data_IF_804097537272
#
_entry.id   IF_804097537272
#
_cell.length_a   1.000
_cell.length_b   1.000
_cell.length_c   1.000
_cell.angle_alpha   90.00
_cell.angle_beta   90.00
_cell.angle_gamma   90.00
#
_symmetry.space_group_name_H-M   'P 1'
#
loop_
_entity.id
_entity.type
_entity.pdbx_description
1 polymer ?
#
# COMPACT_ATOMS: atom_id res chain seq x y z
N UNK A 1 -3.54 33.98 -18.58
CA UNK A 1 -4.65 32.66 -17.81
C UNK A 1 -4.07 31.26 -17.99
N UNK A 2 -3.36 30.69 -16.63
CA UNK A 2 -3.30 29.08 -16.49
C UNK A 2 -4.21 28.46 -16.54
N UNK A 3 -4.87 27.81 -17.64
CA UNK A 3 -5.54 27.06 -17.56
C UNK A 3 -5.56 25.75 -17.15
N UNK A 4 -5.21 25.42 -15.60
CA UNK A 4 -4.79 24.29 -15.02
C UNK A 4 -5.59 23.11 -15.43
N UNK A 5 -5.04 22.26 -16.18
CA UNK A 5 -5.68 21.28 -16.82
C UNK A 5 -6.92 20.60 -15.46
N UNK A 6 -7.81 20.23 -15.55
CA UNK A 6 -8.70 19.50 -14.46
C UNK A 6 -7.96 18.07 -13.97
N UNK A 7 -7.49 17.83 -14.65
CA UNK A 7 -6.73 16.26 -14.83
C UNK A 7 -5.72 16.52 -13.32
N UNK A 8 -4.77 17.69 -13.74
CA UNK A 8 -4.13 18.27 -12.60
C UNK A 8 -4.58 18.06 -11.52
N UNK A 9 -5.54 19.08 -11.30
CA UNK A 9 -6.14 19.29 -9.59
C UNK A 9 -6.81 18.06 -8.71
N UNK A 10 -7.17 17.12 -9.87
CA UNK A 10 -7.48 16.14 -9.36
C UNK A 10 -6.85 15.37 -9.04
N UNK A 11 -5.41 14.76 -9.76
CA UNK A 11 -4.20 14.44 -9.68
C UNK A 11 -3.67 14.58 -7.78
N UNK A 12 -3.78 16.24 -8.13
CA UNK A 12 -3.51 16.60 -6.43
C UNK A 12 -4.10 16.69 -5.57
N UNK A 13 -5.48 16.83 -5.41
CA UNK A 13 -6.39 16.52 -4.54
C UNK A 13 -5.91 14.93 -4.27
N UNK A 14 -6.26 13.96 -4.85
CA UNK A 14 -5.96 12.55 -4.85
C UNK A 14 -4.67 12.43 -3.79
N UNK A 15 -3.64 13.15 -4.61
CA UNK A 15 -2.40 12.89 -3.75
C UNK A 15 -2.70 13.23 -1.97
N UNK A 16 -3.19 14.70 -1.81
CA UNK A 16 -2.77 15.14 -0.65
C UNK A 16 -3.84 14.02 0.40
N UNK A 17 -5.34 14.19 -0.42
CA UNK A 17 -5.90 12.54 0.39
C UNK A 17 -5.11 11.44 0.48
N UNK A 18 -4.88 10.88 -0.25
CA UNK A 18 -3.64 9.62 0.64
C UNK A 18 -2.43 10.23 1.73
N UNK A 19 -2.37 11.44 1.54
CA UNK A 19 -1.44 12.09 2.61
C UNK A 19 -1.96 12.08 3.74
N UNK A 20 -3.07 12.55 3.84
CA UNK A 20 -4.30 12.81 5.08
C UNK A 20 -4.75 11.52 5.38
N UNK A 21 -5.12 10.86 5.15
CA UNK A 21 -5.29 9.23 5.05
C UNK A 21 -4.22 8.68 5.67
N UNK A 22 -3.21 8.33 5.16
CA UNK A 22 -1.97 7.98 5.94
C UNK A 22 -1.77 8.46 6.95
N UNK A 23 -1.83 9.62 7.56
CA UNK A 23 -1.38 10.39 8.85
C UNK A 23 -2.27 10.15 9.89
N UNK A 24 -3.67 10.22 9.12
CA UNK A 24 -5.18 9.37 9.90
C UNK A 24 -4.63 7.91 10.41
N UNK A 25 -4.62 7.22 9.73
CA UNK A 25 -4.12 6.01 10.08
C UNK A 25 -2.95 6.01 11.06
N UNK A 26 -1.80 6.51 10.98
CA UNK A 26 -0.55 6.63 11.35
C UNK A 26 -1.03 7.05 13.10
N UNK A 27 -2.06 7.66 12.94
CA UNK A 27 -2.37 8.37 14.34
C UNK A 27 -3.43 7.83 14.90
N UNK A 28 -4.28 6.99 14.52
CA UNK A 28 -5.27 6.51 15.08
C UNK A 28 -5.31 5.01 14.80
N UNK A 29 -4.69 4.53 13.83
CA UNK A 29 -5.02 2.57 13.74
C UNK A 29 -3.81 2.08 13.56
N UNK A 30 -2.60 2.62 13.37
CA UNK A 30 -1.73 2.01 13.04
C UNK A 30 -1.07 0.89 14.37
N UNK A 31 -1.59 1.18 15.90
CA UNK A 31 -1.83 0.66 17.21
C UNK A 31 -2.40 -0.73 17.29
N UNK A 32 -3.61 -0.74 16.78
CA UNK A 32 -4.77 -1.13 17.00
C UNK A 32 -4.51 -2.97 16.10
N UNK A 33 -4.23 -4.23 17.74
CA UNK A 33 -4.30 -5.14 17.04
C UNK A 33 -5.57 -6.00 16.16
N UNK A 34 -6.36 -5.40 15.87
CA UNK A 34 -8.22 -5.89 15.13
C UNK A 34 -7.58 -5.94 13.47
N UNK A 35 -6.62 -6.71 13.05
CA UNK A 35 -6.08 -6.65 11.66
C UNK A 35 -7.03 -6.51 10.90
N UNK A 36 -8.27 -7.30 11.07
CA UNK A 36 -9.26 -7.42 9.65
C UNK A 36 -9.60 -6.01 10.06
N UNK A 37 -9.89 -4.80 10.95
CA UNK A 37 -10.66 -3.99 10.85
C UNK A 37 -9.70 -3.03 10.14
N UNK A 38 -8.39 -3.08 10.54
CA UNK A 38 -7.46 -2.78 9.47
C UNK A 38 -7.11 -2.26 8.24
N UNK A 39 -6.94 -4.20 7.95
CA UNK A 39 -7.37 -4.27 6.47
C UNK A 39 -8.65 -3.03 5.86
N UNK A 40 -9.61 -3.27 6.23
CA UNK A 40 -10.90 -2.62 5.82
C UNK A 40 -10.44 -1.21 5.54
N UNK A 41 -9.81 -0.22 6.81
CA UNK A 41 -9.68 0.94 7.20
C UNK A 41 -8.74 1.35 6.35
N UNK A 42 -7.37 0.56 5.60
CA UNK A 42 -6.44 0.75 4.48
C UNK A 42 -6.73 0.73 3.75
N UNK A 43 -7.79 -0.42 2.81
CA UNK A 43 -8.33 -0.15 1.63
C UNK A 43 -9.24 0.80 1.08
N UNK A 44 -10.05 0.99 2.27
CA UNK A 44 -10.87 2.25 2.33
C UNK A 44 -11.08 3.70 2.50
N UNK A 45 -9.60 3.89 2.90
CA UNK A 45 -8.62 5.32 2.78
C UNK A 45 -8.03 5.27 1.33
N UNK A 46 -7.56 4.55 1.13
CA UNK A 46 -7.24 3.77 -0.49
C UNK A 46 -8.28 4.80 -1.52
N UNK A 47 -9.62 3.76 -1.40
CA UNK A 47 -10.90 4.40 -1.95
C UNK A 47 -11.12 5.44 -2.21
N UNK A 48 -11.48 6.23 -0.80
CA UNK A 48 -11.73 7.44 -0.41
C UNK A 48 -10.54 8.45 -1.15
N UNK A 49 -9.63 8.29 -1.07
CA UNK A 49 -8.62 9.11 -1.68
C UNK A 49 -8.97 9.58 -3.40
N UNK A 50 -9.25 8.62 -3.79
CA UNK A 50 -9.74 8.52 -5.19
C UNK A 50 -11.55 9.47 -5.07
N UNK A 51 -12.23 8.93 -4.53
CA UNK A 51 -13.95 9.27 -4.68
C UNK A 51 -13.92 10.95 -4.29
N UNK A 52 -13.24 11.22 -2.90
CA UNK A 52 -13.47 12.62 -2.54
C UNK A 52 -13.00 13.83 -3.55
N UNK A 53 -12.57 13.73 -4.50
CA UNK A 53 -12.02 14.55 -5.21
C UNK A 53 -13.40 14.93 -6.38
N UNK A 54 -14.22 13.64 -7.01
CA UNK A 54 -15.33 13.46 -7.44
C UNK A 54 -16.55 14.23 -6.80
N UNK A 55 -16.65 14.84 -5.57
CA UNK A 55 -17.81 15.11 -4.82
C UNK A 55 -17.49 16.29 -5.19
N UNK A 56 -18.63 17.39 -5.53
CA UNK A 56 -18.52 18.95 -5.88
C UNK A 56 -18.82 19.29 -4.48
N UNK A 57 -17.67 19.08 -3.79
CA UNK A 57 -17.69 20.15 -1.88
C UNK A 57 -17.90 21.55 -2.37
N UNK A 58 -17.85 21.85 -3.91
CA UNK A 58 -17.99 23.48 -4.20
C UNK A 58 -19.07 23.91 -3.87
N UNK A 59 -20.44 23.56 -4.20
CA UNK A 59 -21.84 23.68 -4.16
C UNK A 59 -21.91 23.79 -2.15
N UNK A 60 -21.59 22.96 -1.64
CA UNK A 60 -21.68 22.17 -0.11
C UNK A 60 -21.25 23.70 0.63
N UNK A 61 -19.99 23.98 -0.10
CA UNK A 61 -19.32 25.29 0.53
C UNK A 61 -19.64 26.14 0.51
N UNK A 62 -20.10 26.92 -0.65
CA UNK A 62 -21.09 27.96 -1.41
C UNK A 62 -22.55 28.28 -0.42
N UNK A 63 -23.40 27.45 0.42
CA UNK A 63 -24.13 26.93 1.18
C UNK A 63 -24.14 27.04 2.50
N UNK A 64 -22.73 27.50 2.43
CA UNK A 64 -22.52 27.80 4.27
C UNK A 64 -21.40 29.53 4.30
N UNK A 65 -22.95 30.19 5.03
CA UNK A 65 -22.55 31.74 5.40
C UNK A 65 -21.50 32.14 5.53
N UNK A 66 -21.06 31.33 7.10
CA UNK A 66 -19.84 31.82 7.76
C UNK A 66 -18.18 31.46 5.93
N UNK A 67 -18.45 30.71 5.44
CA UNK A 67 -17.31 30.57 4.78
C UNK A 67 -17.13 31.44 3.51
N UNK A 68 -18.58 31.94 3.09
CA UNK A 68 -18.54 33.13 2.37
C UNK A 68 -18.04 34.51 2.94
N UNK A 69 -18.03 35.00 4.44
CA UNK A 69 -17.99 35.95 4.77
C UNK A 69 -16.41 35.83 5.18
N UNK A 70 -16.04 34.64 5.15
CA UNK A 70 -14.32 34.55 5.48
C UNK A 70 -13.24 34.37 3.90
N UNK A 71 -14.19 34.20 2.81
CA UNK A 71 -13.94 33.92 1.61
C UNK A 71 -13.79 35.60 0.92
N UNK A 72 -14.95 36.54 1.31
CA UNK A 72 -15.48 37.53 1.20
C UNK A 72 -14.19 38.34 1.80
N UNK A 73 -13.91 38.23 2.86
CA UNK A 73 -12.62 39.34 3.29
C UNK A 73 -11.55 39.12 3.16
N UNK A 74 -10.81 38.09 2.73
CA UNK A 74 -9.93 37.23 1.92
C UNK A 74 -9.49 38.01 0.56
N UNK A 75 -10.42 37.88 -0.47
CA UNK A 75 -10.93 38.28 -1.52
C UNK A 75 -10.61 40.11 -1.48
N UNK A 76 -11.05 40.28 -0.50
CA UNK A 76 -10.77 41.82 -0.28
C UNK A 76 -9.53 42.20 0.02
N UNK A 77 -9.02 41.75 0.99
CA UNK A 77 -7.74 41.85 1.21
C UNK A 77 -6.33 41.61 0.10
N UNK A 78 -6.78 40.55 -0.31
CA UNK A 78 -6.00 40.40 -1.52
C UNK A 78 -6.20 41.69 -2.82
N UNK A 79 -7.49 41.92 -3.33
CA UNK A 79 -7.41 42.76 -3.97
C UNK A 79 -6.90 44.21 -3.35
N UNK A 80 -6.72 44.63 -2.65
CA UNK A 80 -6.07 45.75 -1.58
C UNK A 80 -4.76 45.79 -2.17
N UNK A 81 -3.98 44.77 -2.31
CA UNK A 81 -3.07 44.30 -2.43
C UNK A 81 -2.01 44.38 -4.06
N UNK A 82 -2.91 44.32 -5.24
CA UNK A 82 -2.91 44.36 -6.27
C UNK A 82 -2.67 45.49 -7.14
N UNK A 83 -3.50 46.63 -5.99
CA UNK A 83 -3.62 47.95 -7.32
C UNK A 83 -2.34 48.68 -7.13
N UNK A 84 -1.29 47.87 -7.28
CA UNK A 84 -0.02 48.74 -7.81
C UNK A 84 0.60 48.43 -9.28
N UNK A 85 0.18 47.49 -10.23
CA UNK A 85 0.86 47.33 -11.16
C UNK A 85 0.08 47.69 -12.49
N UNK A 86 0.83 48.89 -12.81
CA UNK A 86 0.37 49.52 -13.70
C UNK A 86 0.79 48.60 -15.36
N UNK A 87 -0.32 47.79 -16.16
CA UNK A 87 -0.03 47.32 -17.32
C UNK A 87 0.85 48.02 -18.63
N UNK A 88 2.34 48.02 -18.41
CA UNK A 88 2.74 48.23 -20.37
C UNK A 88 2.39 47.01 -20.64
N UNK A 89 1.70 47.64 -21.77
CA UNK A 89 1.32 46.43 -23.34
C UNK A 89 2.85 46.38 -23.85
N UNK A 90 3.54 45.46 -23.71
CA UNK A 90 4.76 45.24 -24.47
C UNK A 90 4.41 44.37 -25.39
N UNK A 91 4.38 45.00 -26.56
CA UNK A 91 4.34 43.93 -28.11
C UNK A 91 5.32 42.97 -27.59
N UNK A 92 5.20 41.98 -27.69
CA UNK A 92 5.87 40.41 -27.52
C UNK A 92 6.61 40.02 -28.90
N UNK A 93 7.63 39.98 -28.93
CA UNK A 93 8.05 39.21 -30.64
C UNK A 93 7.81 37.77 -30.03
N UNK A 94 7.24 37.07 -31.39
CA UNK A 94 6.84 35.94 -31.91
C UNK A 94 7.95 35.02 -31.39
N UNK A 95 7.37 34.06 -29.98
CA UNK A 95 7.83 33.12 -29.08
C UNK A 95 8.03 32.01 -30.15
N UNK A 96 9.12 31.17 -30.30
CA UNK A 96 9.66 30.30 -30.38
C UNK A 96 8.96 29.45 -29.62
N UNK A 97 8.27 28.39 -29.73
CA UNK A 97 7.24 26.96 -29.01
C UNK A 97 8.39 26.64 -28.34
N UNK A 98 8.37 27.48 -26.66
CA UNK A 98 9.61 26.36 -25.98
C UNK A 98 8.48 25.72 -25.40
N UNK A 99 8.80 24.22 -24.94
CA UNK A 99 8.29 23.58 -24.53
C UNK A 99 7.33 24.08 -23.12
N UNK A 100 6.26 23.90 -22.48
CA UNK A 100 5.94 24.65 -21.25
C UNK A 100 6.60 23.78 -20.20
N UNK A 101 7.01 24.19 -19.02
CA UNK A 101 7.15 23.25 -17.75
C UNK A 101 6.23 22.31 -17.90
N UNK A 102 4.74 22.63 -18.16
CA UNK A 102 3.39 22.01 -17.55
C UNK A 102 3.80 20.55 -18.34
N UNK A 103 4.41 20.86 -19.69
CA UNK A 103 4.50 19.81 -20.75
C UNK A 103 5.77 19.11 -20.14
N UNK A 104 6.93 19.12 -20.32
CA UNK A 104 7.82 18.45 -19.24
C UNK A 104 6.88 17.67 -18.33
N UNK A 105 6.32 18.32 -17.53
CA UNK A 105 6.46 17.56 -15.90
C UNK A 105 5.38 16.21 -16.11
N UNK A 106 4.14 16.55 -16.94
CA UNK A 106 3.24 15.97 -18.11
C UNK A 106 3.79 14.40 -18.49
N UNK A 107 5.21 14.64 -19.48
CA UNK A 107 5.71 13.71 -20.24
C UNK A 107 6.50 12.96 -19.08
N UNK A 108 7.06 13.66 -17.91
CA UNK A 108 7.72 12.68 -16.88
C UNK A 108 7.13 12.05 -16.12
N UNK A 109 6.10 12.50 -16.01
CA UNK A 109 5.19 11.78 -15.38
C UNK A 109 4.37 10.11 -16.11
N UNK A 110 4.04 10.30 -17.00
CA UNK A 110 3.45 9.37 -17.82
C UNK A 110 4.67 8.84 -17.98
N UNK A 111 6.35 8.81 -17.98
CA UNK A 111 7.32 8.11 -18.33
C UNK A 111 7.28 7.31 -17.28
N UNK A 112 7.50 8.19 -15.75
CA UNK A 112 7.10 7.21 -14.83
C UNK A 112 6.10 6.02 -14.86
N UNK A 113 4.72 6.38 -15.09
CA UNK A 113 3.86 5.24 -14.89
C UNK A 113 4.02 4.35 -15.90
N UNK A 114 4.81 4.28 -17.37
CA UNK A 114 5.18 3.36 -17.95
C UNK A 114 5.95 2.12 -17.70
N UNK A 115 7.19 3.34 -17.11
CA UNK A 115 8.16 1.71 -16.71
C UNK A 115 7.63 1.12 -15.63
N UNK A 116 7.00 2.07 -14.29
CA UNK A 116 6.28 1.17 -13.12
C UNK A 116 5.24 0.52 -13.64
N UNK A 117 4.49 0.04 -14.47
CA UNK A 117 3.61 -0.40 -15.43
C UNK A 117 4.42 -1.78 -16.20
N UNK A 118 5.70 -1.51 -16.74
CA UNK A 118 6.16 -2.55 -17.69
C UNK A 118 6.99 -3.42 -16.32
N UNK A 119 7.43 -2.83 -15.75
CA UNK A 119 8.13 -3.68 -14.31
C UNK A 119 6.97 -4.77 -13.40
N UNK A 120 6.10 -4.06 -13.53
CA UNK A 120 4.63 -4.80 -12.97
C UNK A 120 3.99 -6.19 -13.94
N UNK A 121 4.03 -5.54 -14.63
CA UNK A 121 3.64 -6.69 -15.84
C UNK A 121 4.53 -8.03 -15.92
N UNK A 122 6.28 -7.58 -16.12
CA UNK A 122 6.92 -8.40 -16.03
C UNK A 122 7.38 -9.14 -14.77
N UNK A 123 6.71 -8.48 -13.35
CA UNK A 123 6.68 -9.57 -12.07
C UNK A 123 5.77 -10.40 -12.34
N UNK A 124 4.12 -9.99 -13.05
CA UNK A 124 3.17 -10.79 -12.87
C UNK A 124 3.25 -12.03 -14.04
N UNK A 125 3.93 -11.70 -14.95
CA UNK A 125 4.56 -12.66 -16.44
C UNK A 125 5.38 -13.58 -15.63
N UNK A 126 6.24 -13.38 -14.43
CA UNK A 126 7.40 -14.25 -13.91
C UNK A 126 7.03 -15.20 -13.00
N UNK A 127 5.54 -14.63 -12.31
CA UNK A 127 4.66 -15.61 -11.57
C UNK A 127 3.86 -16.36 -12.51
N UNK A 128 3.49 -16.28 -13.62
CA UNK A 128 2.62 -17.09 -14.43
C UNK A 128 3.73 -17.76 -15.27
N UNK A 129 4.66 -17.35 -15.48
CA UNK A 129 5.86 -18.60 -16.11
C UNK A 129 6.31 -19.75 -14.86
N UNK A 130 6.30 -19.06 -13.94
CA UNK A 130 6.67 -20.20 -12.69
C UNK A 130 5.26 -21.50 -12.33
N UNK A 131 4.38 -20.77 -12.41
CA UNK A 131 3.12 -21.80 -12.36
C UNK A 131 3.12 -22.64 -13.72
N UNK A 132 3.11 -22.43 -14.73
CA UNK A 132 3.26 -23.27 -15.67
C UNK A 132 4.90 -24.34 -15.41
N UNK A 133 5.91 -24.04 -14.87
CA UNK A 133 7.15 -24.69 -14.80
C UNK A 133 7.09 -25.67 -13.44
N UNK A 134 5.84 -25.01 -12.37
CA UNK A 134 6.12 -25.79 -11.36
C UNK A 134 5.01 -26.77 -11.74
N UNK A 135 5.22 -28.41 -11.09
CA UNK A 135 4.08 -29.71 -10.40
C UNK A 135 2.99 -29.11 -9.74
N UNK A 136 1.91 -29.30 -9.81
CA UNK A 136 1.17 -28.83 -9.14
C UNK A 136 0.56 -30.01 -8.45
N UNK A 137 0.07 -29.89 -6.75
CA UNK A 137 -0.68 -31.01 -6.01
C UNK A 137 -1.78 -29.98 -5.54
N UNK A 138 -3.12 -30.91 -5.93
CA UNK A 138 -4.15 -29.71 -5.54
C UNK A 138 -4.85 -30.74 -3.92
N UNK A 139 -4.90 -29.13 -2.83
CA UNK A 139 -5.60 -30.22 -1.78
C UNK A 139 -6.30 -28.89 -1.45
N UNK A 140 -7.42 -29.35 -1.11
CA UNK A 140 -8.52 -28.44 -0.69
C UNK A 140 -9.08 -27.66 -1.19
N UNK A 141 -8.72 -27.48 -2.96
CA UNK A 141 -9.20 -26.39 -3.64
C UNK A 141 -7.89 -25.51 -3.56
N UNK A 142 -6.76 -25.50 -3.41
CA UNK A 142 -5.34 -24.89 -3.19
C UNK A 142 -4.47 -25.79 -4.01
N UNK A 143 -3.88 -25.05 -5.41
CA UNK A 143 -2.68 -25.38 -5.79
C UNK A 143 -1.55 -25.64 -5.05
N UNK A 144 -0.88 -26.55 -4.76
CA UNK A 144 0.49 -26.24 -4.07
C UNK A 144 0.90 -26.78 -5.28
N UNK A 145 2.41 -25.68 -5.55
CA UNK A 145 2.96 -25.59 -6.19
C UNK A 145 4.61 -25.40 -5.84
N UNK A 146 5.40 -26.90 -5.98
CA UNK A 146 6.52 -27.62 -5.67
C UNK A 146 8.21 -26.87 -6.36
N UNK A 147 8.14 -26.20 -5.67
CA UNK A 147 9.71 -25.70 -6.63
C UNK A 147 11.08 -26.35 -6.78
N UNK A 148 11.55 -26.36 -7.54
CA UNK A 148 12.86 -26.90 -7.85
C UNK A 148 14.07 -26.79 -7.69
N UNK A 149 14.46 -25.20 -6.82
CA UNK A 149 15.05 -24.97 -6.40
C UNK A 149 14.57 -24.23 -4.71
N UNK A 150 15.49 -23.86 -4.02
CA UNK A 150 15.46 -23.12 -2.49
C UNK A 150 15.31 -21.97 -3.03
N UNK A 151 13.84 -21.45 -2.31
CA UNK A 151 13.27 -20.19 -2.50
C UNK A 151 12.00 -20.22 -0.88
N UNK A 152 11.81 -19.17 -0.75
CA UNK A 152 10.95 -18.77 0.19
C UNK A 152 10.05 -19.07 -0.16
N UNK A 153 9.01 -19.77 0.20
CA UNK A 153 7.36 -19.89 0.63
C UNK A 153 6.74 -18.62 -0.01
N UNK A 154 5.53 -18.50 -1.09
CA UNK A 154 4.80 -17.47 -0.96
C UNK A 154 3.55 -17.90 -2.06
N UNK A 155 2.67 -17.15 -1.94
CA UNK A 155 0.96 -17.40 -2.47
C UNK A 155 0.63 -16.55 -3.67
N UNK A 156 0.22 -16.58 -4.62
CA UNK A 156 -0.57 -15.91 -5.15
C UNK A 156 -1.89 -16.45 -5.96
N UNK A 157 -2.81 -15.52 -5.93
CA UNK A 157 -4.27 -15.88 -6.09
C UNK A 157 -4.75 -17.53 -5.31
N UNK A 158 -4.75 -18.39 -6.20
CA UNK A 158 -4.97 -19.82 -5.71
C UNK A 158 -3.75 -20.61 -5.93
N UNK A 159 -2.60 -20.14 -6.13
CA UNK A 159 -1.51 -20.79 -6.01
C UNK A 159 -0.60 -20.17 -4.89
N UNK A 160 0.22 -22.21 -4.18
CA UNK A 160 0.99 -21.91 -2.89
C UNK A 160 2.48 -22.41 -3.70
N UNK A 161 3.40 -21.61 -3.85
CA UNK A 161 4.71 -21.83 -4.06
C UNK A 161 5.52 -22.09 -2.47
N UNK A 162 6.11 -23.50 -2.35
CA UNK A 162 7.16 -23.99 -1.65
C UNK A 162 8.06 -24.93 -2.33
N UNK A 163 9.38 -24.81 -1.60
CA UNK A 163 10.64 -25.49 -1.82
C UNK A 163 10.15 -26.85 -0.52
N UNK A 164 9.75 -28.13 -0.82
CA UNK A 164 9.80 -28.74 0.41
C UNK A 164 10.55 -29.73 0.85
N UNK A 165 11.90 -29.69 -0.17
CA UNK A 165 13.23 -30.87 0.52
C UNK A 165 13.81 -30.27 1.75
N UNK A 166 13.90 -30.73 2.74
CA UNK A 166 14.70 -30.60 3.81
C UNK A 166 13.57 -29.84 5.14
N UNK A 167 12.49 -29.77 4.89
CA UNK A 167 11.59 -29.30 5.58
C UNK A 167 10.76 -30.10 6.98
N UNK A 168 10.93 -29.96 8.09
CA UNK A 168 10.20 -30.73 9.08
C UNK A 168 8.12 -30.54 8.86
N UNK A 169 7.71 -32.01 9.01
CA UNK A 169 6.34 -31.48 8.75
C UNK A 169 5.57 -30.58 9.81
N UNK A 170 6.29 -30.06 11.01
CA UNK A 170 5.94 -29.04 11.99
C UNK A 170 5.88 -28.02 11.14
N UNK A 171 7.36 -27.14 10.83
CA UNK A 171 7.52 -26.58 9.81
C UNK A 171 6.51 -26.28 8.18
N UNK A 172 6.00 -27.32 7.69
CA UNK A 172 5.43 -27.61 6.45
C UNK A 172 4.02 -26.68 6.99
N UNK A 173 3.50 -27.45 8.04
CA UNK A 173 2.60 -27.37 8.48
C UNK A 173 2.13 -25.54 8.74
N UNK A 174 2.55 -25.20 9.10
CA UNK A 174 2.83 -23.61 9.93
C UNK A 174 3.03 -22.77 8.62
N UNK A 175 3.70 -23.13 7.33
CA UNK A 175 4.09 -22.44 5.95
C UNK A 175 2.88 -22.30 5.33
N UNK A 176 2.66 -23.83 5.41
CA UNK A 176 1.26 -23.92 4.68
C UNK A 176 -0.24 -23.44 5.17
N UNK A 177 0.22 -22.98 6.59
CA UNK A 177 -1.30 -22.46 7.36
C UNK A 177 -1.13 -20.76 6.93
N UNK A 178 0.20 -20.33 6.98
CA UNK A 178 0.95 -18.87 6.65
C UNK A 178 -0.22 -18.29 5.02
N UNK A 179 0.34 -19.70 4.29
CA UNK A 179 0.24 -19.40 2.72
C UNK A 179 -1.42 -19.93 2.48
N UNK A 180 -1.98 -20.65 3.18
CA UNK A 180 -3.55 -20.59 2.90
C UNK A 180 -4.22 -19.46 2.73
N UNK A 181 -3.73 -19.02 4.36
CA UNK A 181 -4.55 -17.93 4.64
C UNK A 181 -4.44 -16.40 3.67
N UNK A 182 -3.26 -16.24 3.32
CA UNK A 182 -3.30 -15.45 1.83
C UNK A 182 -4.34 -15.76 0.89
N UNK A 183 -4.32 -16.96 0.30
CA UNK A 183 -5.20 -17.50 -0.69
C UNK A 183 -6.70 -17.37 -0.39
N UNK A 184 -6.88 -18.08 0.82
CA UNK A 184 -8.61 -17.90 1.49
C UNK A 184 -9.10 -16.57 1.70
N UNK A 185 -8.19 -15.87 2.12
CA UNK A 185 -8.08 -14.07 2.63
C UNK A 185 -8.13 -13.36 0.86
N UNK A 186 -7.72 -13.90 -0.17
CA UNK A 186 -7.87 -12.87 -1.12
C UNK A 186 -6.91 -12.10 -1.14
N UNK A 187 -5.70 -11.91 -0.16
CA UNK A 187 -4.71 -10.99 -0.33
C UNK A 187 -3.81 -10.69 -1.30
N UNK A 188 -3.68 -11.06 -2.64
CA UNK A 188 -3.33 -10.38 -3.89
C UNK A 188 -4.24 -9.44 -4.64
N UNK A 189 -5.37 -9.33 -3.81
CA UNK A 189 -5.91 -8.33 -4.55
C UNK A 189 -5.63 -7.41 -3.65
N UNK A 190 -5.57 -7.09 -2.77
CA UNK A 190 -5.47 -5.89 -1.69
C UNK A 190 -3.95 -6.00 -2.37
N UNK A 191 -2.79 -6.27 -2.84
CA UNK A 191 -1.44 -6.14 -3.05
C UNK A 191 -1.52 -5.69 -4.51
N UNK A 192 -2.26 -6.17 -5.38
CA UNK A 192 -2.21 -6.16 -6.78
C UNK A 192 -3.32 -4.10 -6.80
N UNK A 193 -3.91 -4.15 -6.12
CA UNK A 193 -4.64 -2.62 -5.85
C UNK A 193 -3.76 -1.85 -5.28
N UNK A 194 -2.73 -2.10 -4.39
CA UNK A 194 -1.70 -1.49 -3.75
C UNK A 194 -0.84 -0.79 -4.65
N UNK A 195 -0.33 -1.67 -5.75
CA UNK A 195 0.38 -1.34 -6.62
C UNK A 195 -0.13 -0.52 -8.04
N UNK A 196 -1.46 -0.96 -8.51
CA UNK A 196 -1.84 -0.18 -9.36
C UNK A 196 -1.94 1.54 -8.89
N UNK A 197 -2.41 1.71 -7.31
CA UNK A 197 -2.44 3.21 -7.23
C UNK A 197 -1.48 3.59 -6.91
N UNK A 198 -0.18 2.64 -6.40
CA UNK A 198 1.56 3.29 -6.43
C UNK A 198 1.72 4.04 -7.53
N UNK A 199 1.49 3.06 -8.97
CA UNK A 199 2.10 3.62 -9.95
C UNK A 199 1.17 4.61 -10.58
N UNK A 200 -0.13 4.56 -10.40
CA UNK A 200 -0.40 6.10 -10.68
C UNK A 200 -0.52 7.14 -9.67
N UNK A 201 0.22 7.06 -8.50
CA UNK A 201 0.60 8.05 -7.62
C UNK A 201 2.21 7.70 -6.79
N UNK A 202 2.72 7.58 -7.65
CA UNK A 202 4.56 6.98 -8.28
C UNK A 202 4.98 8.15 -7.32
N UNK A 203 4.39 9.18 -7.64
CA UNK A 203 5.56 10.51 -6.82
C UNK A 203 5.00 10.96 -5.41
N UNK A 204 3.97 10.40 -4.99
CA UNK A 204 3.62 10.27 -3.93
C UNK A 204 4.36 9.17 -2.77
N UNK A 205 5.17 9.78 -1.39
CA UNK A 205 5.88 8.97 -1.00
C UNK A 205 5.13 8.42 0.07
N UNK A 206 3.72 8.97 0.42
CA UNK A 206 2.22 8.62 1.32
C UNK A 206 2.12 7.27 0.67
N UNK A 207 2.05 7.06 -0.50
CA UNK A 207 1.39 6.02 -1.73
C UNK A 207 1.92 4.59 -1.24
N UNK A 208 3.84 4.53 -1.18
CA UNK A 208 4.66 3.67 -1.18
C UNK A 208 4.39 3.44 0.28
N UNK A 209 3.89 4.38 1.19
CA UNK A 209 4.35 3.93 2.95
C UNK A 209 2.94 2.96 3.01
N UNK A 210 1.76 3.72 2.46
CA UNK A 210 0.53 3.38 2.56
C UNK A 210 0.22 1.78 2.21
N UNK A 211 0.86 1.09 0.88
CA UNK A 211 1.21 -0.02 0.31
C UNK A 211 2.14 -0.86 1.32
N UNK A 212 3.16 -0.35 1.96
CA UNK A 212 3.91 -0.86 3.27
C UNK A 212 3.16 -1.49 4.15
N UNK A 213 2.36 -0.14 4.95
CA UNK A 213 1.20 -0.81 5.74
C UNK A 213 -0.06 -2.05 5.64
N UNK A 214 0.09 -1.81 4.26
CA UNK A 214 -1.23 -3.05 3.56
C UNK A 214 -0.65 -4.26 4.18
N UNK A 215 0.31 -4.45 3.20
CA UNK A 215 1.11 -5.39 2.79
C UNK A 215 1.83 -6.43 4.19
N UNK A 216 2.09 -5.21 5.27
CA UNK A 216 2.69 -5.48 6.53
C UNK A 216 1.00 -5.92 7.33
N UNK A 217 0.09 -5.62 7.08
CA UNK A 217 -1.42 -5.91 7.48
C UNK A 217 -1.83 -7.37 7.48
N UNK A 218 -1.43 -7.18 6.31
CA UNK A 218 -1.57 -9.00 5.65
C UNK A 218 -1.27 -10.04 6.21
N UNK A 219 0.61 -9.62 6.61
CA UNK A 219 1.60 -10.74 7.08
C UNK A 219 1.06 -10.77 8.41
N UNK A 220 0.32 -9.90 9.28
CA UNK A 220 0.00 -9.94 10.88
C UNK A 220 -1.36 -10.65 11.27
N UNK A 221 -1.97 -10.60 9.97
CA UNK A 221 -3.52 -11.59 9.52
C UNK A 221 -3.11 -12.99 9.31
N UNK A 222 -2.32 -13.31 8.67
CA UNK A 222 -1.53 -14.63 8.48
C UNK A 222 -0.96 -15.19 9.56
N UNK A 223 0.10 -14.21 10.53
CA UNK A 223 0.69 -14.76 11.50
C UNK A 223 -0.30 -15.46 12.56
N UNK A 224 -1.26 -14.56 12.80
CA UNK A 224 -2.16 -14.37 13.76
C UNK A 224 -3.05 -15.63 13.40
N UNK A 225 -3.28 -16.37 12.12
CA UNK A 225 -3.70 -17.67 12.13
C UNK A 225 -3.17 -18.86 12.38
N UNK A 226 -2.02 -18.49 11.80
CA UNK A 226 -1.32 -19.32 12.34
C UNK A 226 -0.79 -19.86 13.89
N UNK A 227 -0.87 -18.66 14.64
CA UNK A 227 -0.87 -18.71 16.03
C UNK A 227 -2.58 -19.26 16.57
N UNK A 228 -3.50 -19.13 15.78
CA UNK A 228 -4.79 -19.78 16.49
C UNK A 228 -4.91 -21.30 16.10
N UNK A 229 -3.84 -21.72 15.01
CA UNK A 229 -4.17 -23.29 15.60
C UNK A 229 -3.49 -24.09 16.23
N UNK A 230 -2.58 -23.42 16.88
CA UNK A 230 -2.35 -23.82 17.80
C UNK A 230 -0.76 -24.29 18.44
N UNK A 231 0.07 -23.50 17.25
CA UNK A 231 1.74 -23.61 16.79
C UNK A 231 1.76 -23.02 18.28
N UNK A 232 2.87 -23.75 18.49
CA UNK A 232 3.87 -23.00 20.00
C UNK A 232 4.52 -21.74 19.04
N UNK A 233 3.99 -21.09 19.66
CA UNK A 233 4.68 -19.27 19.35
C UNK A 233 5.99 -19.30 19.04
N UNK A 234 6.49 -19.35 20.63
CA UNK A 234 7.75 -18.92 20.38
C UNK A 234 8.96 -20.20 19.31
N UNK A 235 8.59 -21.35 19.15
CA UNK A 235 8.89 -21.90 18.01
C UNK A 235 8.79 -21.45 16.80
N UNK A 236 7.32 -20.73 16.23
CA UNK A 236 7.12 -20.06 14.89
C UNK A 236 7.93 -18.78 15.30
N UNK A 237 8.25 -18.04 16.03
CA UNK A 237 8.81 -16.86 15.79
C UNK A 237 10.26 -17.23 15.72
N UNK A 238 10.68 -18.10 16.31
CA UNK A 238 12.58 -18.51 16.00
C UNK A 238 12.38 -19.56 14.28
N UNK A 239 11.00 -20.35 13.97
CA UNK A 239 11.38 -20.37 12.79
C UNK A 239 10.95 -18.85 11.61
N UNK A 240 10.28 -17.91 11.83
CA UNK A 240 10.54 -16.72 10.86
C UNK A 240 12.08 -15.46 10.83
N UNK A 241 12.54 -16.00 12.13
CA UNK A 241 14.03 -15.86 12.22
C UNK A 241 14.97 -16.32 11.31
N UNK A 242 14.80 -17.47 11.65
CA UNK A 242 15.86 -18.55 10.46
C UNK A 242 15.25 -18.02 9.00
N UNK A 243 13.75 -18.09 8.23
CA UNK A 243 13.73 -18.02 7.45
C UNK A 243 14.21 -15.89 6.56
N UNK A 244 13.86 -15.60 7.67
CA UNK A 244 14.72 -14.03 7.48
C UNK A 244 16.71 -13.93 7.51
N UNK A 245 17.17 -15.11 8.43
CA UNK A 245 18.34 -14.96 8.41
C UNK A 245 19.07 -16.12 6.93
N UNK A 246 18.16 -17.00 6.11
CA UNK A 246 18.52 -17.51 5.03
C UNK A 246 18.67 -16.05 3.78
N UNK A 247 17.50 -15.00 4.09
CA UNK A 247 18.44 -14.43 2.95
C UNK A 247 19.38 -12.84 3.05
N UNK A 248 20.17 -13.62 4.00
CA UNK A 248 21.04 -12.34 4.40
C UNK A 248 22.52 -12.70 3.44
N UNK A 249 21.93 -13.33 2.77
CA UNK A 249 22.96 -13.65 1.54
C UNK A 249 22.99 -12.55 0.04
N UNK A 250 21.84 -11.30 -0.07
CA UNK A 250 21.86 -10.30 -0.79
C UNK A 250 21.69 -9.30 -0.25
N UNK A 251 22.83 -8.49 -0.10
CA UNK A 251 22.99 -7.71 0.86
C UNK A 251 22.19 -5.92 0.59
N UNK A 252 21.67 -5.49 0.17
CA UNK A 252 21.03 -3.87 0.32
C UNK A 252 19.50 -4.20 1.20
N UNK A 253 18.70 -5.46 0.40
CA UNK A 253 17.87 -5.63 0.82
C UNK A 253 17.12 -5.93 2.57
N UNK A 254 18.62 -5.93 3.24
CA UNK A 254 17.49 -6.68 4.23
C UNK A 254 17.44 -5.29 5.79
N UNK A 255 18.01 -4.11 5.58
CA UNK A 255 17.55 -3.46 6.66
C UNK A 255 15.83 -3.48 6.43
N UNK A 256 15.23 -3.08 5.83
CA UNK A 256 13.73 -3.13 5.93
C UNK A 256 12.70 -4.42 6.21
N UNK A 257 13.76 -5.51 5.59
CA UNK A 257 13.07 -6.98 6.65
C UNK A 257 13.29 -7.33 7.47
N UNK A 258 14.59 -6.83 8.25
CA UNK A 258 14.48 -7.58 9.44
C UNK A 258 13.71 -6.59 9.92
N UNK A 259 13.28 -5.13 9.81
CA UNK A 259 12.06 -4.14 10.80
C UNK A 259 10.85 -4.55 10.33
N UNK A 260 10.45 -4.85 9.27
CA UNK A 260 9.15 -5.74 9.26
C UNK A 260 9.12 -6.92 10.09
N UNK A 261 9.96 -7.77 9.73
CA UNK A 261 9.87 -8.96 11.07
C UNK A 261 10.33 -8.16 12.45
N UNK A 262 10.64 -7.63 12.43
CA UNK A 262 10.62 -7.10 14.19
C UNK A 262 9.22 -6.65 14.72
N UNK A 263 8.34 -6.05 13.33
CA UNK A 263 7.13 -5.93 13.84
C UNK A 263 6.08 -6.59 13.71
N UNK A 264 6.18 -7.75 12.69
CA UNK A 264 5.42 -8.96 13.32
C UNK A 264 5.68 -9.52 14.12
N UNK A 265 7.17 -10.11 15.12
CA UNK A 265 6.77 -10.73 16.14
C UNK A 265 6.41 -9.35 17.01
N UNK A 266 7.00 -8.16 17.23
CA UNK A 266 5.67 -7.36 18.12
C UNK A 266 4.48 -7.04 18.33
N UNK A 267 3.99 -7.07 16.92
CA UNK A 267 2.31 -7.18 17.15
C UNK A 267 1.85 -8.26 17.22
N UNK A 268 2.22 -9.49 17.01
CA UNK A 268 1.69 -11.04 17.39
C UNK A 268 2.18 -10.95 18.85
N UNK A 269 3.30 -10.37 19.59
CA UNK A 269 2.85 -10.32 21.11
C UNK A 269 2.06 -9.76 21.80
N UNK A 270 1.69 -8.40 21.20
CA UNK A 270 0.80 -7.40 21.74
C UNK A 270 -0.56 -8.07 21.69
N UNK A 271 -1.21 -8.59 20.61
CA UNK A 271 -2.42 -9.25 20.25
C UNK A 271 -2.39 -10.28 21.64
N UNK A 272 -1.41 -11.02 21.56
CA UNK A 272 -1.61 -12.05 22.65
C UNK A 272 -1.66 -11.32 24.42
N UNK A 273 -1.44 -10.00 24.51
CA UNK A 273 -1.55 -9.63 25.68
C UNK A 273 -2.67 -8.98 26.03
N UNK A 274 -3.20 -8.40 24.85
CA UNK A 274 -4.49 -8.01 24.80
C UNK A 274 -5.86 -9.23 24.95
N UNK A 275 -5.08 -10.16 24.54
CA UNK A 275 -6.36 -11.51 24.62
C UNK A 275 -6.21 -12.21 25.95
N UNK A 276 -4.93 -11.51 27.06
CA UNK A 276 -5.03 -12.23 28.38
C UNK A 276 -5.74 -11.50 29.01
N UNK A 277 -5.24 -9.95 28.54
CA UNK A 277 -6.00 -8.82 29.80
C UNK A 277 -7.61 -9.00 29.66
N UNK A 278 -8.16 -9.17 28.12
CA UNK A 278 -9.68 -9.52 28.01
C UNK A 278 -9.88 -10.88 28.73
N UNK A 279 -9.19 -11.91 28.83
CA UNK A 279 -10.03 -13.16 29.35
C UNK A 279 -9.86 -13.13 31.02
N UNK A 280 -8.70 -11.98 31.32
CA UNK A 280 -8.67 -11.96 33.22
C UNK A 280 -9.56 -10.15 33.98
N UNK A 281 -10.14 -9.91 32.45
CA UNK A 281 -11.27 -8.81 32.93
C UNK A 281 -12.69 -9.22 33.24
N UNK A 282 -12.91 -10.69 32.81
CA UNK A 282 -13.85 -11.15 32.72
C UNK A 282 -14.34 -12.19 33.88
N UNK A 283 -13.14 -11.64 34.94
CA UNK A 283 -13.10 -12.43 36.34
C UNK A 283 -13.22 -11.01 37.02
#
# INVERSE_FOLDING_TARGET
MITTAPELIYMLKVNIGIALFYAFYKLFCCRDTFFQWRRIALLSFLALSFLYPLMDMQAWVKEQPAINELADYYALMMLTETNTSTATVVTAPVAIPTPDLLDIIKFVYWIGILLLSARFMIQLSSIFRLVLKSKSINVDQISIRSLSEPANPFSFWQWIFIYLPGLKEDEKQEILTHEQTHVRQWHSIDVIISEIVNIICWMNPFAWLLKTEIRLNLEYLADHKVMESGTNKKAYQYHLLGLANQNRQTGLYNNFNLSHLKNRIKMSYNKFLNKINEDLNIY
#
